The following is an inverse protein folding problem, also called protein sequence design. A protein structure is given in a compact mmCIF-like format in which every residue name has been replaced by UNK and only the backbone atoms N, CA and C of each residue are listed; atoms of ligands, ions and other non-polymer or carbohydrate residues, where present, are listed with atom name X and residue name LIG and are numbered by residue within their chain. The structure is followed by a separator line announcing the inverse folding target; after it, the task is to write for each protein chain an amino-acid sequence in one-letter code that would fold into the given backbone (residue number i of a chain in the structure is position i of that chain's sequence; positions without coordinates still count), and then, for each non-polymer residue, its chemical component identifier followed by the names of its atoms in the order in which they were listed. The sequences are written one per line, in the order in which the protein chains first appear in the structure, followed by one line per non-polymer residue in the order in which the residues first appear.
data_IF_631878703937
#
_entry.id   IF_631878703937
#
_cell.length_a   1.000
_cell.length_b   1.000
_cell.length_c   1.000
_cell.angle_alpha   90.00
_cell.angle_beta   90.00
_cell.angle_gamma   90.00
#
_symmetry.space_group_name_H-M   'P 1'
#
loop_
_entity.id
_entity.type
_entity.pdbx_description
1 polymer ?
#
# COMPACT_ATOMS: atom_id res chain seq x y z
N UNK A 1 -40.78 12.06 -39.21
CA UNK A 1 -39.66 12.85 -40.82
C UNK A 1 -38.92 13.68 -40.32
N UNK A 2 -37.62 13.55 -40.78
CA UNK A 2 -36.81 12.92 -41.40
C UNK A 2 -34.93 12.51 -40.75
N UNK A 3 -34.92 11.17 -40.81
CA UNK A 3 -33.29 11.18 -41.25
C UNK A 3 -31.86 11.89 -40.84
N UNK A 4 -31.77 10.54 -40.02
CA UNK A 4 -29.85 10.24 -39.57
C UNK A 4 -29.45 11.15 -41.24
N UNK A 5 -28.09 11.53 -40.33
CA UNK A 5 -26.58 10.79 -41.30
C UNK A 5 -25.59 11.21 -39.91
N UNK A 6 -24.59 9.80 -39.93
CA UNK A 6 -23.50 9.22 -39.85
C UNK A 6 -22.33 9.82 -40.76
N UNK A 7 -21.10 10.15 -40.45
CA UNK A 7 -20.08 9.70 -41.63
C UNK A 7 -18.45 9.28 -40.52
N UNK A 8 -18.31 8.48 -40.90
CA UNK A 8 -16.98 7.99 -40.75
C UNK A 8 -16.21 8.21 -41.83
N UNK A 9 -14.97 8.25 -41.90
CA UNK A 9 -13.63 8.33 -42.58
C UNK A 9 -12.98 7.16 -42.41
N UNK A 10 -12.96 6.72 -42.77
CA UNK A 10 -11.13 5.60 -42.78
C UNK A 10 -10.58 5.73 -44.38
N UNK A 11 -8.85 5.78 -44.12
CA UNK A 11 -8.28 5.75 -45.26
C UNK A 11 -7.19 4.89 -45.13
N UNK A 12 -6.84 4.21 -45.50
CA UNK A 12 -5.74 3.45 -45.55
C UNK A 12 -4.30 3.07 -46.66
N UNK A 13 -3.83 2.30 -46.78
CA UNK A 13 -2.44 2.02 -47.79
C UNK A 13 -1.30 2.59 -47.06
N UNK A 14 -0.15 1.74 -47.13
CA UNK A 14 0.13 0.52 -47.65
C UNK A 14 1.82 0.21 -47.72
N UNK A 15 2.00 -0.81 -47.90
CA UNK A 15 3.67 -1.61 -47.61
C UNK A 15 4.93 -0.95 -47.94
N UNK A 16 6.12 -1.51 -47.62
CA UNK A 16 7.27 -1.78 -48.62
C UNK A 16 7.86 -2.69 -47.81
N UNK A 17 8.04 -3.83 -48.04
CA UNK A 17 9.64 -4.93 -47.86
C UNK A 17 10.83 -4.49 -48.64
N UNK A 18 11.62 -5.04 -48.09
CA UNK A 18 12.75 -6.26 -49.11
C UNK A 18 14.38 -5.78 -47.68
N UNK A 19 14.38 -6.37 -46.95
CA UNK A 19 15.53 -8.30 -48.11
C UNK A 19 16.87 -7.68 -48.24
N UNK A 20 18.19 -8.06 -47.38
CA UNK A 20 19.57 -7.79 -47.78
C UNK A 20 19.98 -9.32 -47.34
N UNK A 21 20.88 -10.06 -48.00
CA UNK A 21 21.18 -11.08 -48.03
C UNK A 21 22.54 -11.08 -47.69
N UNK A 22 23.39 -12.00 -46.63
CA UNK A 22 24.27 -12.87 -46.57
C UNK A 22 25.15 -13.28 -47.70
N UNK A 23 26.74 -12.79 -47.48
CA UNK A 23 27.74 -13.61 -48.51
C UNK A 23 28.98 -13.35 -47.40
N UNK A 24 29.67 -15.16 -48.18
CA UNK A 24 30.76 -14.81 -47.39
C UNK A 24 32.24 -14.60 -48.26
N UNK A 25 33.23 -14.70 -47.85
CA UNK A 25 34.32 -14.33 -48.12
C UNK A 25 35.61 -14.67 -46.82
N UNK A 26 36.45 -16.08 -47.60
CA UNK A 26 37.16 -16.47 -46.84
C UNK A 26 38.58 -15.60 -47.62
N UNK A 27 38.94 -15.59 -46.69
CA UNK A 27 40.70 -14.97 -46.72
C UNK A 27 41.65 -15.74 -45.75
N UNK A 28 42.90 -16.46 -46.55
CA UNK A 28 43.95 -17.07 -45.78
C UNK A 28 44.90 -16.00 -45.26
N UNK A 29 45.42 -15.94 -43.78
CA UNK A 29 46.68 -15.93 -43.17
C UNK A 29 47.63 -14.59 -42.73
N UNK A 30 47.34 -14.58 -41.70
CA UNK A 30 48.02 -13.54 -40.69
C UNK A 30 48.57 -14.40 -39.01
N UNK A 31 49.39 -13.84 -38.30
CA UNK A 31 49.89 -14.72 -36.99
C UNK A 31 48.71 -14.03 -36.12
N UNK A 32 48.92 -15.24 -35.01
CA UNK A 32 47.82 -14.67 -33.53
C UNK A 32 48.82 -13.46 -32.95
N UNK A 33 48.32 -12.35 -32.95
CA UNK A 33 48.85 -11.81 -31.97
C UNK A 33 47.79 -11.63 -30.94
N UNK A 34 48.00 -11.31 -29.09
CA UNK A 34 46.94 -11.96 -28.35
C UNK A 34 45.86 -10.78 -28.08
N UNK A 35 44.76 -11.61 -28.46
CA UNK A 35 43.66 -10.74 -28.03
C UNK A 35 42.93 -10.51 -27.11
N UNK A 36 42.70 -9.40 -26.44
CA UNK A 36 41.79 -9.18 -25.13
C UNK A 36 40.53 -9.80 -25.37
N UNK A 37 40.77 -10.95 -24.11
CA UNK A 37 39.44 -11.15 -23.85
C UNK A 37 37.75 -10.74 -24.48
N UNK A 38 37.29 -10.83 -25.40
CA UNK A 38 35.59 -10.03 -25.75
C UNK A 38 34.95 -10.67 -24.28
N UNK A 39 34.31 -9.49 -24.07
CA UNK A 39 33.17 -9.96 -22.73
C UNK A 39 32.12 -10.21 -24.09
N UNK A 40 32.41 -11.67 -23.57
CA UNK A 40 30.07 -11.57 -23.97
C UNK A 40 29.37 -10.56 -23.66
N UNK A 41 28.78 -9.49 -24.69
CA UNK A 41 27.89 -8.41 -24.12
C UNK A 41 26.90 -9.56 -23.31
N UNK A 42 26.73 -9.15 -22.24
CA UNK A 42 25.46 -9.47 -21.54
C UNK A 42 24.70 -9.21 -22.20
N UNK A 43 23.83 -10.88 -22.28
CA UNK A 43 22.24 -10.23 -22.98
C UNK A 43 21.73 -8.81 -22.60
N UNK A 44 21.52 -7.37 -23.56
CA UNK A 44 21.03 -6.53 -23.71
C UNK A 44 19.45 -6.88 -22.30
N UNK A 45 19.77 -5.78 -21.43
CA UNK A 45 18.67 -6.00 -20.25
C UNK A 45 17.29 -5.49 -21.09
N UNK A 46 16.56 -6.46 -20.97
CA UNK A 46 15.16 -6.33 -21.52
C UNK A 46 14.66 -5.15 -20.10
N UNK A 47 13.53 -4.21 -20.50
CA UNK A 47 12.69 -3.03 -19.81
C UNK A 47 12.48 -3.96 -18.52
N UNK A 48 12.45 -4.80 -18.70
CA UNK A 48 11.88 -5.92 -17.30
C UNK A 48 13.17 -6.26 -16.15
N UNK A 49 14.26 -5.68 -16.72
CA UNK A 49 15.57 -5.69 -15.63
C UNK A 49 16.07 -4.69 -14.27
N UNK A 50 14.82 -4.42 -14.05
CA UNK A 50 14.81 -3.63 -13.00
C UNK A 50 15.18 -4.43 -11.13
N UNK A 51 16.19 -3.78 -10.60
CA UNK A 51 16.76 -4.37 -9.26
C UNK A 51 15.51 -4.28 -9.11
N UNK A 52 15.56 -5.33 -7.71
CA UNK A 52 14.37 -5.76 -6.45
C UNK A 52 14.52 -4.24 -6.17
N UNK A 53 15.16 -3.87 -6.01
CA UNK A 53 15.41 -2.55 -4.78
C UNK A 53 14.55 -0.84 -5.78
N UNK A 54 14.76 -1.13 -6.83
CA UNK A 54 14.19 -0.19 -8.12
C UNK A 54 12.88 -0.44 -7.91
N UNK A 55 12.30 -1.82 -7.99
CA UNK A 55 11.06 -2.13 -8.09
C UNK A 55 10.43 -1.25 -7.17
N UNK A 56 10.73 -1.49 -5.62
CA UNK A 56 10.07 -1.32 -4.46
C UNK A 56 10.23 0.18 -4.71
N UNK A 57 11.09 0.45 -5.00
CA UNK A 57 11.18 2.40 -5.10
C UNK A 57 9.85 2.94 -6.07
N UNK A 58 9.77 2.40 -6.79
CA UNK A 58 8.76 2.66 -8.23
C UNK A 58 7.57 2.25 -7.86
N UNK A 59 7.16 1.03 -6.60
CA UNK A 59 6.08 0.54 -5.97
C UNK A 59 5.78 1.66 -5.16
N UNK A 60 7.01 2.27 -4.23
CA UNK A 60 6.93 3.41 -2.98
C UNK A 60 5.83 4.77 -3.96
N UNK A 61 6.45 5.02 -5.32
CA UNK A 61 6.34 5.82 -6.03
C UNK A 61 4.70 5.97 -6.97
N UNK A 62 4.08 4.92 -6.85
CA UNK A 62 2.68 4.28 -7.47
C UNK A 62 2.13 4.59 -6.19
N UNK A 63 1.92 4.10 -4.96
CA UNK A 63 1.21 4.20 -3.87
C UNK A 63 1.05 5.40 -3.85
N UNK A 64 2.42 7.15 -3.82
CA UNK A 64 2.13 8.01 -3.43
C UNK A 64 1.41 8.60 -4.37
N UNK A 65 1.01 8.35 -5.88
CA UNK A 65 0.20 8.13 -6.57
C UNK A 65 -0.83 8.22 -6.18
N UNK A 66 -1.33 7.16 -5.80
CA UNK A 66 -2.92 6.34 -5.78
C UNK A 66 -3.34 7.18 -4.54
N UNK A 67 -2.55 7.60 -3.51
CA UNK A 67 -3.01 8.44 -2.43
C UNK A 67 -4.04 7.39 -1.34
N UNK A 68 -4.77 6.49 -2.33
CA UNK A 68 -5.84 5.56 -1.32
C UNK A 68 -6.20 4.44 -2.21
N UNK A 69 -6.65 3.42 -1.64
CA UNK A 69 -6.78 2.06 -2.00
C UNK A 69 -8.42 1.82 -0.71
N UNK A 70 -9.25 0.83 -1.23
CA UNK A 70 -9.41 -0.40 -0.42
C UNK A 70 -9.31 -1.02 0.40
N UNK A 71 -9.53 -1.49 1.20
CA UNK A 71 -8.48 -2.47 1.91
C UNK A 71 -9.32 -3.68 2.26
N UNK A 72 -8.76 -4.71 2.95
CA UNK A 72 -9.38 -6.08 4.00
C UNK A 72 -7.80 -6.29 4.57
N UNK A 73 -8.20 -6.28 6.35
CA UNK A 73 -6.47 -6.65 7.17
C UNK A 73 -6.86 -7.69 7.63
N UNK A 74 -5.81 -8.59 8.64
CA UNK A 74 -6.11 -9.45 9.35
C UNK A 74 -4.67 -9.29 10.66
N UNK A 75 -4.98 -8.23 11.17
CA UNK A 75 -3.92 -7.94 12.45
C UNK A 75 -4.18 -8.57 13.66
N UNK A 76 -3.38 -10.14 14.16
CA UNK A 76 -3.23 -11.09 14.72
C UNK A 76 -5.13 -11.30 14.52
N UNK A 77 -5.70 -11.33 15.50
CA UNK A 77 -7.31 -11.81 15.49
C UNK A 77 -8.20 -10.83 15.08
N UNK A 78 -8.16 -9.47 14.81
CA UNK A 78 -8.46 -8.44 14.02
C UNK A 78 -8.35 -8.36 12.72
N UNK A 79 -10.07 -8.64 12.48
CA UNK A 79 -9.83 -8.15 10.55
C UNK A 79 -11.11 -7.47 10.36
N UNK A 80 -10.91 -6.47 9.32
CA UNK A 80 -11.46 -5.90 9.24
C UNK A 80 -11.45 -5.34 7.02
N UNK A 81 -13.03 -4.55 6.80
CA UNK A 81 -12.49 -4.04 6.02
C UNK A 81 -12.43 -2.75 5.26
N UNK A 82 -12.63 -1.86 4.62
CA UNK A 82 -12.36 -0.80 4.22
C UNK A 82 -11.84 0.45 3.51
N UNK A 83 -11.55 1.04 3.82
CA UNK A 83 -10.73 2.12 2.64
C UNK A 83 -10.28 3.50 3.71
N UNK A 84 -9.06 3.43 2.77
CA UNK A 84 -7.91 4.48 3.59
C UNK A 84 -7.50 5.31 2.66
N UNK A 85 -7.51 6.78 2.95
CA UNK A 85 -6.77 7.59 1.96
C UNK A 85 -5.80 8.24 2.89
N UNK A 86 -4.39 8.23 2.29
CA UNK A 86 -3.75 8.64 3.37
C UNK A 86 -3.00 9.97 3.23
N UNK A 87 -3.38 10.45 2.02
CA UNK A 87 -2.45 12.24 1.72
C UNK A 87 -4.17 12.57 0.60
N UNK A 88 -3.94 14.21 0.56
CA UNK A 88 -3.10 15.00 1.91
C UNK A 88 -3.72 14.82 3.09
N UNK A 89 -4.75 14.38 2.93
CA UNK A 89 -5.59 13.95 4.45
C UNK A 89 -6.47 12.55 4.55
N UNK A 90 -5.75 12.65 6.13
CA UNK A 90 -6.49 10.93 6.07
C UNK A 90 -7.76 10.97 6.32
N UNK A 91 -8.57 9.63 5.67
CA UNK A 91 -9.50 9.66 5.93
C UNK A 91 -9.77 8.13 6.04
N UNK A 92 -10.28 7.25 7.15
CA UNK A 92 -10.34 5.91 6.94
C UNK A 92 -11.88 5.63 6.96
N UNK A 93 -12.78 4.37 6.51
CA UNK A 93 -13.63 4.19 6.82
C UNK A 93 -13.35 2.29 7.29
N UNK A 94 -13.94 2.36 8.43
CA UNK A 94 -13.71 0.67 8.54
C UNK A 94 -14.82 -0.07 9.16
N UNK A 95 -15.18 -1.26 8.56
CA UNK A 95 -16.25 -2.03 9.13
C UNK A 95 -15.90 -3.77 9.16
N UNK A 96 -16.02 -4.33 10.28
CA UNK A 96 -16.03 -5.78 10.53
C UNK A 96 -16.72 -6.25 9.76
N UNK A 97 -17.13 -7.77 9.91
CA UNK A 97 -17.44 -8.81 8.97
C UNK A 97 -18.71 -8.86 10.26
N UNK A 98 -18.89 -9.12 11.22
CA UNK A 98 -19.42 -9.60 12.55
C UNK A 98 -20.17 -8.26 13.16
N UNK A 99 -19.97 -7.38 12.70
CA UNK A 99 -19.91 -5.59 13.14
C UNK A 99 -20.87 -4.97 12.53
N UNK A 100 -21.98 -4.13 13.28
CA UNK A 100 -22.73 -3.52 12.03
C UNK A 100 -22.19 -1.71 12.84
N UNK A 101 -21.14 -1.83 13.63
CA UNK A 101 -20.65 -0.44 14.00
C UNK A 101 -19.30 -0.49 13.03
N UNK A 102 -19.69 1.18 12.57
CA UNK A 102 -18.38 1.48 11.73
C UNK A 102 -17.65 2.36 12.36
N UNK A 103 -16.55 2.33 11.51
CA UNK A 103 -15.43 3.73 12.22
C UNK A 103 -15.03 4.38 11.16
N UNK A 104 -15.12 5.75 11.07
CA UNK A 104 -15.18 6.98 10.51
C UNK A 104 -13.99 7.80 10.85
N UNK A 105 -12.74 7.99 10.34
CA UNK A 105 -11.90 8.88 10.45
C UNK A 105 -11.75 9.90 9.29
N UNK A 106 -12.26 11.14 9.77
CA UNK A 106 -11.76 12.03 8.56
C UNK A 106 -11.03 13.54 9.36
N UNK A 107 -10.04 12.97 9.52
CA UNK A 107 -8.37 13.88 9.45
C UNK A 107 -8.17 14.13 11.30
N UNK A 108 -8.81 15.33 11.50
CA UNK A 108 -8.56 14.96 13.23
C UNK A 108 -9.93 14.74 13.86
N UNK A 109 -10.98 14.09 13.31
CA UNK A 109 -12.24 13.81 13.55
C UNK A 109 -12.63 12.02 13.56
N UNK A 110 -13.06 11.77 14.48
CA UNK A 110 -13.45 10.02 14.25
C UNK A 110 -14.70 10.43 14.71
N UNK A 111 -15.85 9.65 14.06
CA UNK A 111 -17.22 9.10 14.28
C UNK A 111 -17.13 7.52 14.45
N UNK A 112 -17.55 6.82 15.41
CA UNK A 112 -18.13 5.57 15.89
C UNK A 112 -19.83 5.47 15.86
N UNK A 113 -20.78 4.32 15.22
CA UNK A 113 -21.36 3.75 15.30
C UNK A 113 -21.94 3.55 14.11
N UNK A 114 -23.15 3.73 13.58
CA UNK A 114 -23.92 3.90 12.63
C UNK A 114 -24.79 2.35 12.66
N UNK A 115 -24.99 2.02 14.15
CA UNK A 115 -26.19 0.85 14.26
C UNK A 115 -26.86 1.50 15.23
N UNK A 116 -27.82 -0.25 15.68
CA UNK A 116 -28.88 0.13 16.23
C UNK A 116 -28.17 0.12 17.90
N UNK A 117 -27.27 -0.47 18.25
CA UNK A 117 -26.50 -0.70 19.65
C UNK A 117 -26.55 0.73 20.04
N UNK A 118 -26.00 1.40 19.11
CA UNK A 118 -25.12 3.12 18.96
C UNK A 118 -26.28 3.75 19.81
N UNK A 119 -27.56 3.20 18.54
CA UNK A 119 -28.81 4.46 18.52
C UNK A 119 -29.54 4.45 19.98
N UNK A 120 -29.52 3.00 20.66
CA UNK A 120 -30.59 2.60 21.79
C UNK A 120 -29.68 3.40 23.32
N UNK A 121 -28.73 3.80 23.01
CA UNK A 121 -27.76 4.19 24.07
C UNK A 121 -27.84 5.57 23.75
N UNK A 122 -27.81 6.14 22.92
CA UNK A 122 -27.75 7.61 22.70
C UNK A 122 -29.16 8.30 21.80
N UNK A 123 -30.80 7.41 22.54
CA UNK A 123 -31.58 8.32 22.62
C UNK A 123 -32.41 8.59 20.93
N UNK A 124 -31.79 7.24 20.26
CA UNK A 124 -31.93 7.16 18.46
C UNK A 124 -31.08 7.81 17.76
N UNK A 125 -30.32 8.60 18.06
CA UNK A 125 -28.72 8.81 17.09
C UNK A 125 -27.83 7.71 16.90
N UNK A 126 -27.57 8.09 15.62
CA UNK A 126 -26.46 6.71 15.56
C UNK A 126 -24.97 6.94 15.58
N UNK A 127 -24.59 7.67 15.88
CA UNK A 127 -23.19 8.10 15.81
C UNK A 127 -22.63 9.35 17.13
N UNK A 128 -21.22 8.36 17.09
CA UNK A 128 -20.70 9.36 18.17
C UNK A 128 -19.63 10.10 17.57
N UNK A 129 -18.97 10.97 17.80
CA UNK A 129 -17.86 12.10 17.37
C UNK A 129 -16.73 12.27 18.54
N UNK A 130 -15.59 12.10 17.95
CA UNK A 130 -14.20 12.03 18.95
C UNK A 130 -13.21 12.96 18.17
N UNK A 131 -13.01 13.78 19.14
CA UNK A 131 -11.34 14.23 18.48
C UNK A 131 -10.22 14.36 19.02
N UNK A 132 -8.99 13.83 18.75
CA UNK A 132 -8.23 13.87 19.75
C UNK A 132 -7.89 15.17 20.14
N UNK A 133 -7.52 15.10 21.76
CA UNK A 133 -6.86 16.80 22.25
C UNK A 133 -5.32 16.77 21.75
N UNK A 134 -5.44 18.36 21.03
CA UNK A 134 -4.49 19.10 20.55
C UNK A 134 -3.23 18.52 21.41
N UNK A 135 -2.69 18.57 20.73
CA UNK A 135 -0.96 18.38 21.67
C UNK A 135 -0.44 19.81 22.02
N UNK A 136 1.20 20.16 22.75
CA UNK A 136 2.00 20.64 22.92
C UNK A 136 2.25 21.94 21.87
N UNK A 137 1.92 21.43 20.64
CA UNK A 137 2.07 22.28 19.62
C UNK A 137 0.88 22.78 19.08
N UNK A 138 -0.46 22.77 19.65
CA UNK A 138 -1.41 22.72 18.84
C UNK A 138 -2.18 21.78 17.81
N UNK A 139 -1.18 20.87 17.63
CA UNK A 139 -2.37 20.24 16.63
C UNK A 139 -3.00 19.18 17.47
N UNK A 140 -3.68 18.85 16.34
CA UNK A 140 -4.42 17.61 16.70
C UNK A 140 -3.52 16.11 15.88
N UNK A 141 -3.48 15.13 16.31
CA UNK A 141 -2.99 13.93 15.59
C UNK A 141 -4.71 13.12 15.41
N UNK A 142 -4.22 12.50 14.06
CA UNK A 142 -5.08 12.08 13.30
C UNK A 142 -5.75 11.00 14.61
N UNK A 143 -7.01 10.52 14.96
CA UNK A 143 -7.35 9.50 16.02
C UNK A 143 -7.34 8.21 15.55
N UNK A 144 -6.83 6.91 15.94
CA UNK A 144 -6.49 6.10 15.46
C UNK A 144 -4.85 5.72 14.57
N UNK A 145 -4.34 6.77 15.01
CA UNK A 145 -3.30 6.92 14.04
C UNK A 145 -2.36 5.27 14.16
N UNK A 146 -2.23 5.23 15.15
CA UNK A 146 -1.19 3.66 15.29
C UNK A 146 -2.18 2.40 14.27
N UNK A 147 -3.46 2.49 13.83
CA UNK A 147 -4.39 1.33 12.68
C UNK A 147 -3.80 2.40 11.38
N UNK A 148 -4.21 3.60 11.64
CA UNK A 148 -3.73 4.23 10.31
C UNK A 148 -1.92 3.81 9.65
N UNK A 149 -1.18 3.94 10.32
CA UNK A 149 0.11 3.29 10.10
C UNK A 149 0.07 2.35 9.58
N UNK A 150 -0.36 1.57 10.21
CA UNK A 150 -0.44 -0.13 10.50
C UNK A 150 -0.83 -0.56 8.42
N UNK A 151 -1.66 0.22 8.34
CA UNK A 151 -2.92 0.10 7.35
C UNK A 151 -2.20 0.57 6.07
N UNK A 152 -1.34 1.97 6.30
CA UNK A 152 -0.76 2.89 5.06
C UNK A 152 0.37 1.97 3.94
N UNK A 153 0.11 1.68 3.22
CA UNK A 153 1.18 0.90 2.31
C UNK A 153 2.47 1.62 2.06
N UNK A 154 2.37 2.84 2.01
CA UNK A 154 3.85 3.58 1.94
C UNK A 154 4.66 3.61 3.50
N UNK A 155 3.73 3.45 4.57
CA UNK A 155 4.46 3.36 5.45
C UNK A 155 5.61 2.16 5.55
N UNK A 156 4.55 0.63 5.52
CA UNK A 156 5.57 -0.34 5.01
C UNK A 156 6.42 -0.45 3.50
N UNK A 157 6.39 0.50 2.30
CA UNK A 157 7.53 0.03 1.56
C UNK A 157 8.41 1.27 1.71
N UNK A 158 8.26 2.33 2.35
CA UNK A 158 9.24 3.22 3.18
C UNK A 158 10.38 2.36 3.90
N UNK A 159 9.42 1.33 4.79
CA UNK A 159 10.92 0.52 5.72
C UNK A 159 11.22 -0.08 4.73
N UNK A 160 10.55 -0.90 3.47
CA UNK A 160 10.97 -1.77 2.80
C UNK A 160 12.30 -1.51 1.95
N UNK A 161 12.11 0.10 1.21
CA UNK A 161 13.16 0.59 0.48
C UNK A 161 14.54 1.17 1.52
N UNK A 162 14.24 1.35 2.53
CA UNK A 162 14.97 2.11 3.40
C UNK A 162 15.86 0.58 3.81
N UNK A 163 15.20 -0.78 3.90
CA UNK A 163 15.58 -1.86 4.23
C UNK A 163 16.53 -2.15 2.94
N UNK A 164 18.00 -2.83 3.50
CA UNK A 164 19.49 -3.51 2.55
C UNK A 164 18.61 -4.63 1.23
N UNK A 165 18.88 -5.01 0.33
CA UNK A 165 18.80 -6.16 -0.02
C UNK A 165 17.51 -6.65 -0.27
N UNK A 166 16.16 -6.11 -1.04
CA UNK A 166 15.30 -6.49 -1.16
C UNK A 166 15.51 -7.69 -2.01
N UNK A 167 14.42 -8.91 -2.18
CA UNK A 167 14.83 -10.28 -3.36
C UNK A 167 13.46 -10.28 -3.59
N UNK A 168 13.39 -10.63 -5.28
CA UNK A 168 12.06 -11.09 -5.73
C UNK A 168 11.95 -12.67 -5.71
N UNK A 169 11.17 -13.15 -5.01
CA UNK A 169 10.86 -14.25 -4.97
C UNK A 169 10.68 -15.20 -5.73
N UNK A 170 9.90 -14.94 -6.50
CA UNK A 170 9.24 -15.20 -7.69
C UNK A 170 7.59 -14.13 -8.31
N UNK A 171 7.12 -15.34 -9.26
CA UNK A 171 5.90 -14.28 -9.58
C UNK A 171 4.80 -15.76 -8.98
N UNK A 172 3.43 -15.10 -8.46
CA UNK A 172 2.56 -15.91 -8.02
C UNK A 172 1.40 -15.51 -8.61
N UNK A 173 0.50 -16.10 -8.45
CA UNK A 173 -0.96 -16.02 -8.87
C UNK A 173 -2.11 -15.36 -7.53
N UNK A 174 -2.40 -14.06 -7.35
CA UNK A 174 -3.16 -13.78 -6.59
C UNK A 174 -4.61 -13.73 -7.12
N UNK A 175 -5.54 -14.24 -6.90
CA UNK A 175 -6.51 -14.49 -7.76
C UNK A 175 -6.62 -14.93 -9.00
N UNK A 176 -7.38 -13.76 -9.81
CA UNK A 176 -7.38 -13.42 -11.66
C UNK A 176 -5.77 -12.66 -11.49
N UNK A 177 -5.09 -12.21 -10.47
CA UNK A 177 -3.89 -11.38 -11.24
C UNK A 177 -2.76 -12.30 -11.71
N UNK A 178 -1.86 -11.80 -12.14
CA UNK A 178 -0.48 -11.86 -11.74
C UNK A 178 0.21 -11.20 -11.32
N UNK A 179 1.59 -11.50 -9.88
CA UNK A 179 2.05 -10.34 -8.97
C UNK A 179 3.19 -11.14 -8.61
N UNK A 180 3.97 -9.97 -8.84
CA UNK A 180 5.62 -10.21 -8.24
C UNK A 180 5.90 -10.01 -6.54
N UNK A 181 6.35 -11.49 -6.40
CA UNK A 181 6.48 -11.28 -4.51
C UNK A 181 7.45 -11.34 -4.29
N UNK A 182 8.00 -10.02 -3.56
CA UNK A 182 9.07 -9.35 -2.79
C UNK A 182 9.29 -9.58 -1.30
N UNK A 183 10.83 -10.15 -0.78
CA UNK A 183 11.02 -10.14 0.50
C UNK A 183 12.02 -9.31 0.88
N UNK A 184 11.90 -8.81 2.01
CA UNK A 184 12.72 -8.20 2.66
C UNK A 184 12.68 -7.99 4.07
N UNK A 185 14.06 -8.33 4.90
CA UNK A 185 14.08 -8.53 6.58
C UNK A 185 14.26 -6.82 6.96
N UNK A 186 13.81 -6.58 8.13
CA UNK A 186 13.88 -5.27 8.76
C UNK A 186 13.15 -5.41 9.87
N UNK A 187 14.92 -4.83 10.83
CA UNK A 187 13.83 -4.56 12.43
C UNK A 187 13.23 -4.01 12.38
N UNK A 188 12.51 -4.04 13.52
CA UNK A 188 11.05 -3.74 14.01
C UNK A 188 11.00 -1.98 14.36
N UNK A 189 13.37 -1.77 14.90
CA UNK A 189 13.04 -0.60 15.50
C UNK A 189 13.29 0.50 14.28
N UNK A 190 14.20 -0.28 12.74
CA UNK A 190 14.47 0.50 11.44
C UNK A 190 13.11 0.49 11.13
N UNK A 191 12.41 -0.31 10.92
CA UNK A 191 10.82 -0.20 10.35
C UNK A 191 10.82 1.14 10.83
N UNK A 192 10.99 1.47 12.20
CA UNK A 192 9.84 2.84 12.49
C UNK A 192 10.99 4.17 12.30
N UNK A 193 12.30 3.82 12.61
CA UNK A 193 12.68 4.66 12.53
C UNK A 193 13.21 5.25 10.36
N UNK A 194 12.55 4.37 10.07
CA UNK A 194 12.47 4.86 8.69
C UNK A 194 11.13 5.82 8.70
N UNK A 195 10.33 6.15 9.33
CA UNK A 195 9.17 6.89 9.10
C UNK A 195 9.43 8.38 9.94
N UNK A 196 10.39 9.20 8.99
CA UNK A 196 10.96 10.38 9.56
C UNK A 196 9.71 11.73 9.63
N UNK A 197 9.24 11.00 8.80
CA UNK A 197 8.25 11.96 8.38
C UNK A 197 6.54 11.90 10.15
N UNK A 198 6.65 10.58 10.86
CA UNK A 198 6.09 10.81 11.93
C UNK A 198 6.57 11.43 13.38
N UNK A 199 5.69 12.25 14.19
CA UNK A 199 6.00 12.47 15.27
C UNK A 199 6.93 11.34 16.24
N UNK A 200 7.94 11.51 17.38
CA UNK A 200 8.27 11.03 17.96
C UNK A 200 7.48 9.81 18.46
N UNK A 201 6.70 10.19 18.99
CA UNK A 201 5.51 9.21 19.78
C UNK A 201 4.60 8.64 19.36
N UNK A 202 4.53 8.83 18.07
CA UNK A 202 4.00 7.81 17.09
C UNK A 202 5.25 6.84 16.35
N UNK A 203 6.32 7.06 16.14
CA UNK A 203 6.61 5.74 15.86
C UNK A 203 7.28 5.22 17.18
N UNK A 204 7.36 5.64 18.34
CA UNK A 204 7.50 4.57 19.14
C UNK A 204 6.52 4.03 19.66
N UNK A 205 5.21 4.69 19.38
CA UNK A 205 4.01 3.94 19.49
C UNK A 205 3.62 2.52 18.41
N UNK A 206 3.86 2.59 17.10
CA UNK A 206 4.32 2.12 16.35
C UNK A 206 5.23 0.81 16.19
N UNK A 207 6.62 1.36 16.34
CA UNK A 207 7.31 0.20 16.79
C UNK A 207 6.65 -0.75 18.50
N UNK A 208 5.90 -0.17 19.02
CA UNK A 208 5.47 -1.16 20.20
C UNK A 208 4.49 -2.00 20.03
N UNK A 209 3.91 -1.29 18.21
CA UNK A 209 2.79 -2.20 17.98
C UNK A 209 3.33 -3.21 17.45
N UNK A 210 4.46 -3.28 16.60
CA UNK A 210 5.11 -4.40 15.81
C UNK A 210 5.61 -5.22 16.31
N UNK A 211 6.56 -4.78 17.82
CA UNK A 211 7.25 -5.73 18.77
C UNK A 211 6.27 -5.83 19.82
N UNK A 212 5.47 -6.63 19.66
CA UNK A 212 4.47 -6.65 20.76
C UNK A 212 4.91 -8.31 21.00
N UNK A 213 5.17 -9.17 22.36
CA UNK A 213 5.63 -10.29 21.93
C UNK A 213 7.23 -10.56 22.08
N UNK A 214 7.92 -9.29 21.68
CA UNK A 214 9.21 -10.02 21.67
C UNK A 214 9.75 -10.07 20.46
N UNK A 215 8.83 -9.28 19.47
CA UNK A 215 9.09 -9.46 17.99
C UNK A 215 10.80 -8.47 17.83
N UNK A 216 11.21 -8.49 17.22
CA UNK A 216 12.78 -7.87 17.00
C UNK A 216 12.98 -7.61 15.46
N UNK A 217 12.63 -8.74 14.94
CA UNK A 217 13.20 -8.74 13.35
C UNK A 217 11.46 -8.94 12.60
N UNK A 218 11.33 -8.47 11.25
CA UNK A 218 10.08 -8.25 10.46
C UNK A 218 10.73 -9.34 9.13
N UNK A 219 9.59 -9.50 8.81
CA UNK A 219 9.99 -9.87 7.15
C UNK A 219 8.70 -9.22 6.42
N UNK A 220 8.75 -8.43 6.02
CA UNK A 220 7.92 -7.93 4.64
C UNK A 220 8.07 -8.96 3.60
N UNK A 221 6.78 -9.25 3.37
CA UNK A 221 6.35 -10.17 2.32
C UNK A 221 5.34 -8.93 1.61
N UNK A 222 5.87 -8.91 -0.09
CA UNK A 222 5.02 -7.20 -0.62
C UNK A 222 4.85 -7.90 -1.77
N UNK A 223 3.57 -8.26 -2.30
CA UNK A 223 2.94 -8.54 -3.60
C UNK A 223 2.51 -7.51 -4.55
N UNK A 224 3.04 -7.53 -5.90
CA UNK A 224 3.14 -6.04 -6.99
C UNK A 224 2.45 -6.50 -8.23
N UNK A 225 1.47 -5.99 -8.45
CA UNK A 225 1.12 -5.97 -9.88
C UNK A 225 1.53 -5.27 -10.99
N UNK A 226 1.07 -5.20 -12.34
CA UNK A 226 1.71 -5.48 -13.15
C UNK A 226 1.78 -3.49 -13.42
N UNK A 227 1.58 -2.86 -12.26
CA UNK A 227 1.57 -1.39 -12.50
C UNK A 227 2.61 -1.24 -11.16
N UNK A 228 3.48 -1.92 -10.29
CA UNK A 228 3.70 -1.58 -9.00
C UNK A 228 3.19 -1.37 -7.95
N UNK A 229 1.69 -1.49 -8.13
CA UNK A 229 1.05 -0.95 -6.86
C UNK A 229 1.05 -2.61 -5.81
N UNK A 230 1.29 -2.03 -4.79
CA UNK A 230 1.46 -2.81 -3.31
C UNK A 230 -0.01 -3.64 -3.20
N UNK A 231 -0.81 -4.71 -3.64
CA UNK A 231 -1.91 -5.58 -3.59
C UNK A 231 -2.13 -6.17 -2.65
N UNK A 232 -0.81 -7.01 -2.13
CA UNK A 232 -0.94 -7.37 -0.69
C UNK A 232 0.62 -7.43 0.31
N UNK A 233 0.18 -6.93 1.40
CA UNK A 233 1.59 -6.44 2.59
C UNK A 233 1.16 -7.96 3.23
N UNK A 234 2.22 -8.91 3.81
CA UNK A 234 2.53 -9.38 4.87
C UNK A 234 3.15 -9.02 5.62
N UNK A 235 3.23 -9.07 7.43
CA UNK A 235 3.99 -9.05 7.91
C UNK A 235 4.45 -9.79 9.54
N UNK A 236 5.28 -10.67 9.15
CA UNK A 236 5.31 -11.93 9.92
C UNK A 236 6.83 -11.44 11.00
N UNK A 237 6.93 -11.88 11.98
CA UNK A 237 8.17 -11.81 13.20
C UNK A 237 7.84 -12.73 14.36
N UNK A 238 8.84 -13.71 14.94
CA UNK A 238 8.54 -14.24 16.07
C UNK A 238 9.73 -13.34 17.32
N UNK A 239 8.64 -13.93 18.44
CA UNK A 239 9.32 -13.04 19.25
C UNK A 239 9.10 -14.38 20.42
N UNK A 240 9.42 -14.30 22.07
CA UNK A 240 9.81 -14.92 23.09
C UNK A 240 8.00 -14.98 23.75
N UNK A 241 7.45 -14.11 23.39
CA UNK A 241 5.85 -14.31 24.02
C UNK A 241 4.78 -14.13 22.78
N UNK A 242 5.21 -14.02 21.73
CA UNK A 242 3.92 -14.08 20.67
C UNK A 242 4.99 -14.08 19.67
N UNK A 243 3.68 -14.79 18.04
CA UNK A 243 4.27 -14.67 17.07
C UNK A 243 2.98 -13.43 15.99
N UNK A 244 3.99 -12.56 15.39
CA UNK A 244 3.42 -11.43 14.37
C UNK A 244 2.54 -11.84 13.57
N UNK A 245 1.66 -11.74 13.68
CA UNK A 245 1.31 -12.38 11.53
C UNK A 245 0.22 -11.53 10.74
N UNK A 246 0.63 -10.58 10.20
CA UNK A 246 -0.71 -9.58 10.08
C UNK A 246 -0.60 -9.36 8.20
N UNK A 247 -2.04 -9.43 7.68
CA UNK A 247 -1.74 -9.01 6.38
C UNK A 247 -2.79 -8.00 5.84
N UNK A 248 -2.73 -7.11 5.02
CA UNK A 248 -3.41 -5.83 4.51
C UNK A 248 -3.29 -6.42 2.48
N UNK A 249 -4.57 -6.28 2.75
CA UNK A 249 -5.14 -6.39 1.00
C UNK A 249 -5.29 -5.38 0.39
N UNK A 250 -4.70 -4.74 -0.61
CA UNK A 250 -5.17 -3.27 -1.03
C UNK A 250 -5.78 -3.77 -2.65
N UNK A 251 -7.06 -3.08 -3.02
CA UNK A 251 -7.37 -2.70 -4.58
C UNK A 251 -8.69 -1.89 -4.34
N UNK A 252 -8.63 -1.64 -5.60
CA UNK A 252 -9.37 -0.39 -6.15
C UNK A 252 -8.79 1.26 -5.84
N UNK A 253 -7.33 0.72 -6.49
CA UNK A 253 -6.74 2.67 -6.24
C UNK A 253 -7.24 3.93 -7.02
N UNK A 254 -8.13 3.34 -8.01
CA UNK A 254 -8.85 4.37 -8.68
C UNK A 254 -10.07 4.90 -9.10
N UNK A 255 -10.99 6.52 -9.33
CA UNK A 255 -12.64 6.38 -8.89
C UNK A 255 -12.42 8.05 -7.79
N UNK A 256 -13.39 7.97 -8.21
CA UNK A 256 -14.43 9.31 -6.87
C UNK A 256 -14.67 8.29 -5.99
N UNK A 257 -13.75 8.63 -4.92
CA UNK A 257 -14.48 7.42 -3.63
C UNK A 257 -14.53 8.78 -2.49
N UNK A 258 -15.72 8.63 -1.61
CA UNK A 258 -16.07 9.85 -0.83
C UNK A 258 -16.44 9.40 -0.07
N UNK A 259 -15.96 9.18 1.62
CA UNK A 259 -16.57 9.13 3.10
C UNK A 259 -17.01 10.76 3.27
N UNK A 260 -18.21 10.74 3.66
CA UNK A 260 -18.68 11.87 4.15
C UNK A 260 -18.69 11.68 5.76
N UNK A 261 -18.83 12.74 6.81
CA UNK A 261 -18.95 12.62 8.00
C UNK A 261 -21.04 12.39 8.11
N UNK A 262 -20.95 11.82 9.21
CA UNK A 262 -22.54 11.72 9.30
C UNK A 262 -23.42 12.72 9.82
N UNK A 263 -25.01 12.57 9.97
CA UNK A 263 -25.46 13.71 9.44
C UNK A 263 -25.37 14.54 11.51
N UNK A 264 -25.25 15.67 11.39
CA UNK A 264 -24.68 16.09 12.65
C UNK A 264 -25.71 16.12 13.69
N UNK A 265 -27.57 16.12 12.83
CA UNK A 265 -29.16 15.50 13.89
C UNK A 265 -28.31 14.42 14.12
N UNK A 266 -27.82 13.33 13.52
CA UNK A 266 -27.82 11.84 13.85
C UNK A 266 -26.38 11.44 14.71
N UNK A 267 -25.68 12.73 15.44
CA UNK A 267 -24.75 12.44 16.00
C UNK A 267 -24.27 13.41 17.06
N UNK A 268 -24.08 12.72 17.95
CA UNK A 268 -23.66 13.26 19.43
C UNK A 268 -22.07 13.02 20.15
N UNK A 269 -21.94 14.49 19.50
CA UNK A 269 -20.00 15.17 20.54
C UNK A 269 -20.06 14.56 21.72
N UNK A 270 -18.72 13.69 22.20
CA UNK A 270 -18.29 12.91 23.00
C UNK A 270 -17.48 14.24 23.28
N UNK A 271 -16.51 15.06 22.58
CA UNK A 271 -15.36 15.74 22.68
C UNK A 271 -14.24 14.96 22.85
N UNK A 272 -13.25 15.40 23.27
CA UNK A 272 -11.64 14.63 23.44
C UNK A 272 -11.98 13.46 24.35
N UNK A 273 -12.39 12.79 24.84
CA UNK A 273 -12.57 11.63 25.72
C UNK A 273 -11.39 10.85 25.37
N UNK A 274 -11.22 10.12 25.63
CA UNK A 274 -10.04 8.57 25.76
C UNK A 274 -10.58 8.12 24.17
N UNK A 275 -10.04 8.32 23.28
CA UNK A 275 -10.72 7.37 22.08
C UNK A 275 -10.40 6.29 22.62
N UNK A 276 -11.92 5.51 22.46
CA UNK A 276 -12.44 3.94 22.54
C UNK A 276 -11.24 3.46 21.44
N UNK A 277 -10.93 1.88 22.18
CA UNK A 277 -10.22 1.34 21.13
C UNK A 277 -10.94 1.29 19.99
N UNK A 278 -10.02 1.16 18.91
CA UNK A 278 -10.49 0.68 17.30
C UNK A 278 -11.29 -0.78 17.44
N UNK A 279 -12.54 0.02 17.12
CA UNK A 279 -13.18 -1.59 17.19
C UNK A 279 -12.85 -2.64 16.97
#
# INVERSE_FOLDING_TARGET
MAVRQRRAVAAALAALLLAGAVACGSGSGGKPEPSPASATPSALATPTDRSPHGVLLSAQLAMHTARRAKFSYRLGTDSATGMLFWAPKTVLQLKRPDDTEQLIVLDTTAYRGGDLATASRLGGRHWEKYATAPGADGQREVPYAGLVDRLNPVVALTAAVAAGAPVLVGEEKLDESTVEHYRVNVTVEAYAAAQTQLTGARRQALQAALGKGGVSLLTLDLWLNDKDQLVQLRRTGAGAGARLDDTVVYGEFAGALSVQAPAESDTVDVGTRSLPPAP
#
